data_IF_020634050835
#
_entry.id   IF_020634050835
#
_cell.length_a   1.000
_cell.length_b   1.000
_cell.length_c   1.000
_cell.angle_alpha   90.00
_cell.angle_beta   90.00
_cell.angle_gamma   90.00
#
_symmetry.space_group_name_H-M   'P 1'
#
loop_
_entity.id
_entity.type
_entity.pdbx_description
1 polymer ?
#
# COMPACT_ATOMS: atom_id res chain seq x y z
N UNK A 1 8.81 -1.33 -32.91
CA UNK A 1 8.70 -2.49 -31.42
C UNK A 1 8.38 -2.15 -30.02
N UNK A 2 8.94 -0.86 -29.62
CA UNK A 2 8.32 -0.16 -28.65
C UNK A 2 7.06 0.15 -28.06
N UNK A 3 6.10 0.62 -29.35
CA UNK A 3 5.34 0.81 -29.15
C UNK A 3 3.70 -0.04 -28.69
N UNK A 4 4.15 -1.06 -29.55
CA UNK A 4 3.10 -2.34 -29.70
C UNK A 4 3.26 -2.91 -28.24
N UNK A 5 4.41 -3.26 -27.44
CA UNK A 5 4.99 -3.73 -26.93
C UNK A 5 4.18 -2.79 -25.47
N UNK A 6 4.06 -1.64 -25.47
CA UNK A 6 3.77 -0.80 -24.26
C UNK A 6 2.47 -0.64 -24.30
N UNK A 7 1.58 -0.98 -25.56
CA UNK A 7 -0.01 -1.06 -26.20
C UNK A 7 -0.51 -2.23 -25.34
N UNK A 8 0.26 -3.48 -25.29
CA UNK A 8 -0.17 -4.41 -25.16
C UNK A 8 -0.24 -4.78 -23.28
N UNK A 9 0.89 -3.85 -22.62
CA UNK A 9 1.06 -3.77 -21.00
C UNK A 9 -0.28 -2.87 -20.54
N UNK A 10 -0.35 -1.99 -21.63
CA UNK A 10 -1.54 -1.41 -20.70
C UNK A 10 -2.95 -1.63 -20.42
N UNK A 11 -3.01 -2.25 -22.00
CA UNK A 11 -4.22 -3.60 -22.13
C UNK A 11 -4.38 -4.38 -21.28
N UNK A 12 -3.39 -5.12 -21.03
CA UNK A 12 -3.53 -6.18 -19.86
C UNK A 12 -3.39 -5.36 -18.60
N UNK A 13 -2.91 -4.73 -17.95
CA UNK A 13 -3.07 -4.05 -16.77
C UNK A 13 -4.37 -3.56 -16.80
N UNK A 14 -4.83 -3.30 -17.44
CA UNK A 14 -6.43 -2.68 -17.40
C UNK A 14 -7.79 -3.54 -17.17
N UNK A 15 -7.09 -4.90 -18.05
CA UNK A 15 -8.21 -5.65 -17.68
C UNK A 15 -7.74 -6.42 -16.86
N UNK A 16 -6.54 -6.76 -16.03
CA UNK A 16 -6.40 -7.34 -14.90
C UNK A 16 -6.88 -6.15 -13.43
N UNK A 17 -6.57 -5.45 -13.60
CA UNK A 17 -7.38 -4.22 -12.55
C UNK A 17 -9.15 -4.67 -12.54
N UNK A 18 -9.98 -4.57 -13.92
CA UNK A 18 -11.01 -5.39 -13.71
C UNK A 18 -11.51 -6.63 -13.23
N UNK A 19 -10.84 -7.81 -13.48
CA UNK A 19 -11.42 -9.20 -13.18
C UNK A 19 -11.17 -8.81 -11.63
N UNK A 20 -9.58 -8.56 -10.82
CA UNK A 20 -9.36 -8.61 -9.80
C UNK A 20 -10.02 -8.03 -8.83
N UNK A 21 -11.00 -6.15 -9.17
CA UNK A 21 -11.48 -5.14 -8.53
C UNK A 21 -13.02 -6.24 -8.61
N UNK A 22 -13.73 -7.06 -9.54
CA UNK A 22 -14.90 -7.59 -9.39
C UNK A 22 -14.98 -8.80 -8.47
N UNK A 23 -13.89 -9.51 -8.58
CA UNK A 23 -13.20 -10.37 -7.36
C UNK A 23 -13.23 -9.95 -5.67
N UNK A 24 -12.78 -9.05 -5.91
CA UNK A 24 -12.95 -7.92 -4.63
C UNK A 24 -14.36 -7.67 -4.33
N UNK A 25 -14.65 -6.78 -4.99
CA UNK A 25 -16.29 -6.80 -4.72
C UNK A 25 -17.68 -8.09 -4.05
N UNK A 26 -17.04 -8.92 -4.49
CA UNK A 26 -17.71 -10.30 -4.52
C UNK A 26 -17.50 -10.67 -3.07
N UNK A 27 -16.88 -10.52 -2.69
CA UNK A 27 -15.98 -10.59 -0.68
C UNK A 27 -17.38 -10.01 -0.35
N UNK A 28 -18.28 -10.52 0.38
CA UNK A 28 -19.27 -10.31 1.61
C UNK A 28 -18.63 -9.08 2.36
N UNK A 29 -19.08 -8.67 3.39
CA UNK A 29 -18.52 -7.12 4.19
C UNK A 29 -17.84 -8.72 5.83
N UNK A 30 -18.80 -9.64 5.76
CA UNK A 30 -18.43 -10.59 7.23
C UNK A 30 -17.17 -11.22 6.79
N UNK A 31 -16.77 -11.73 4.95
CA UNK A 31 -15.47 -11.91 4.57
C UNK A 31 -14.56 -11.53 5.01
N UNK A 32 -14.92 -10.15 4.31
CA UNK A 32 -13.89 -8.81 4.21
C UNK A 32 -13.30 -8.43 5.40
N UNK A 33 -13.86 -8.80 6.26
CA UNK A 33 -13.84 -8.48 7.96
C UNK A 33 -13.01 -9.32 8.41
N UNK A 34 -13.51 -10.51 7.95
CA UNK A 34 -12.26 -11.88 8.79
C UNK A 34 -11.10 -12.18 8.13
N UNK A 35 -11.35 -11.76 6.69
CA UNK A 35 -9.81 -11.79 5.90
C UNK A 35 -8.96 -10.87 6.72
N UNK A 36 -9.60 -9.59 6.49
CA UNK A 36 -8.47 -8.28 6.93
C UNK A 36 -8.37 -8.67 8.62
N UNK A 37 -8.99 -9.00 9.57
CA UNK A 37 -8.57 -9.55 10.69
C UNK A 37 -7.45 -10.43 10.56
N UNK A 38 -7.39 -11.78 10.06
CA UNK A 38 -6.30 -12.35 9.77
C UNK A 38 -5.23 -11.52 9.35
N UNK A 39 -4.83 -11.10 8.33
CA UNK A 39 -4.39 -10.32 7.64
C UNK A 39 -3.12 -9.46 8.84
N UNK A 40 -4.22 -8.28 9.66
CA UNK A 40 -3.90 -8.30 10.76
C UNK A 40 -3.02 -8.64 11.47
N UNK A 41 -3.42 -9.80 12.18
CA UNK A 41 -2.96 -10.39 12.94
C UNK A 41 -1.57 -10.91 12.62
N UNK A 42 -1.53 -11.54 11.37
CA UNK A 42 -0.19 -11.78 10.47
C UNK A 42 0.72 -10.31 10.83
N UNK A 43 0.70 -9.36 10.37
CA UNK A 43 0.78 -7.64 10.41
C UNK A 43 1.67 -7.46 11.53
N UNK A 44 0.69 -7.84 12.64
CA UNK A 44 1.56 -7.72 14.51
C UNK A 44 2.55 -8.59 14.94
N UNK A 45 2.82 -9.93 13.96
CA UNK A 45 4.29 -10.32 14.29
C UNK A 45 4.99 -10.03 13.59
N UNK A 46 4.88 -9.08 12.41
CA UNK A 46 6.39 -8.61 12.15
C UNK A 46 7.33 -7.98 12.81
N UNK A 47 8.63 -8.08 12.62
CA UNK A 47 9.62 -7.38 13.51
C UNK A 47 9.77 -6.27 12.53
N UNK A 48 9.31 -5.97 10.88
CA UNK A 48 9.01 -4.45 10.81
C UNK A 48 7.95 -3.79 11.11
N UNK A 49 7.18 -4.28 11.38
CA UNK A 49 6.21 -3.25 12.51
C UNK A 49 6.37 -3.32 14.13
N UNK A 50 6.73 -4.60 14.72
CA UNK A 50 7.29 -3.70 16.08
C UNK A 50 8.37 -3.41 16.47
N UNK A 51 9.18 -3.02 15.45
CA UNK A 51 10.98 -2.14 15.10
C UNK A 51 10.47 -0.47 14.76
N UNK A 52 10.16 -0.37 13.64
CA UNK A 52 9.61 0.44 13.05
C UNK A 52 8.42 1.63 13.96
N UNK A 53 9.22 2.91 14.31
CA UNK A 53 8.92 4.01 14.95
C UNK A 53 7.71 4.77 13.91
N UNK A 54 8.21 4.79 12.68
CA UNK A 54 7.41 6.23 11.94
C UNK A 54 7.21 5.24 10.86
N UNK A 55 5.37 4.78 10.76
CA UNK A 55 4.74 3.96 9.76
C UNK A 55 3.47 4.65 9.08
N UNK A 56 4.19 4.46 8.05
CA UNK A 56 3.06 4.73 6.96
C UNK A 56 2.10 3.79 6.44
N UNK A 57 0.54 3.92 6.50
CA UNK A 57 -0.16 3.52 6.49
C UNK A 57 -1.43 3.51 5.47
N UNK A 58 -1.83 3.02 4.62
CA UNK A 58 -2.98 3.61 3.75
C UNK A 58 -4.21 3.55 4.50
N UNK A 59 -5.63 4.76 4.42
CA UNK A 59 -6.64 4.27 5.01
C UNK A 59 -7.89 3.82 3.73
N UNK A 60 -7.91 2.64 4.63
CA UNK A 60 -8.57 1.43 3.70
C UNK A 60 -9.73 2.07 2.96
N UNK A 61 -9.95 2.13 1.80
CA UNK A 61 -11.05 2.37 1.03
C UNK A 61 -11.65 1.33 0.11
N UNK A 62 -12.76 1.51 -0.34
CA UNK A 62 -13.73 0.37 -1.55
C UNK A 62 -13.01 -0.97 -1.25
N UNK A 63 -12.95 -1.49 -0.42
CA UNK A 63 -13.35 -3.05 -0.52
C UNK A 63 -11.83 -3.61 -0.10
N UNK A 64 -10.76 -2.63 0.39
CA UNK A 64 -9.54 -3.06 0.55
C UNK A 64 -9.60 -3.60 1.52
N UNK A 65 -8.25 -4.02 2.30
CA UNK A 65 -7.93 -4.54 3.48
C UNK A 65 -8.08 -3.58 4.70
N UNK A 66 -8.88 -3.72 5.15
CA UNK A 66 -9.13 -3.23 6.53
C UNK A 66 -8.45 -2.53 7.15
N UNK A 67 -8.03 -1.70 7.41
CA UNK A 67 -6.74 -0.83 8.29
C UNK A 67 -6.85 0.02 9.42
N UNK A 68 -8.12 0.00 9.73
CA UNK A 68 -8.87 0.68 10.93
C UNK A 68 -8.13 0.05 12.11
N UNK A 69 -8.13 -1.26 12.65
CA UNK A 69 -7.26 -1.89 13.77
C UNK A 69 -5.53 -1.99 13.50
N UNK A 70 -5.53 -1.82 12.45
CA UNK A 70 -4.07 -1.06 12.19
C UNK A 70 -3.56 -0.16 12.88
N UNK A 71 -3.81 1.18 12.07
CA UNK A 71 -3.90 2.32 12.55
C UNK A 71 -4.27 2.98 14.07
N UNK A 72 -5.11 2.41 14.56
CA UNK A 72 -5.40 2.69 16.44
C UNK A 72 -4.34 1.40 17.14
N UNK A 73 -3.80 0.04 16.93
CA UNK A 73 -2.45 -0.44 17.67
C UNK A 73 -1.16 0.60 17.10
N UNK A 74 -1.46 0.88 16.18
CA UNK A 74 0.35 1.67 15.92
C UNK A 74 -0.06 2.91 16.51
N UNK A 75 -0.86 3.80 17.07
CA UNK A 75 -1.06 4.98 17.66
C UNK A 75 -1.01 4.20 19.04
N UNK A 76 -1.69 3.28 19.54
CA UNK A 76 -1.72 2.87 21.25
C UNK A 76 -0.39 2.48 21.35
N UNK A 77 0.70 2.18 20.60
CA UNK A 77 1.92 1.60 20.90
C UNK A 77 2.74 3.06 20.84
N UNK A 78 2.22 4.15 20.72
CA UNK A 78 3.14 5.27 20.84
C UNK A 78 3.96 5.38 19.55
N UNK A 79 3.75 4.52 18.07
CA UNK A 79 4.51 4.84 16.80
C UNK A 79 3.31 5.81 16.03
N UNK A 80 4.55 6.59 15.49
CA UNK A 80 4.23 7.82 14.73
C UNK A 80 3.37 7.55 13.12
N UNK A 81 1.86 7.61 13.30
CA UNK A 81 1.37 7.12 12.34
C UNK A 81 1.16 7.96 10.90
N UNK A 82 1.70 7.71 9.81
CA UNK A 82 2.09 8.45 8.88
C UNK A 82 0.67 7.89 7.39
N UNK A 83 -0.53 8.51 7.14
CA UNK A 83 -1.07 8.38 6.05
C UNK A 83 -1.50 9.27 4.58
N UNK A 84 -1.61 8.97 3.72
CA UNK A 84 -1.45 9.55 2.45
C UNK A 84 -2.09 10.81 2.41
N UNK A 85 -2.66 12.37 1.67
CA UNK A 85 -3.29 13.24 1.72
C UNK A 85 -2.98 13.45 0.04
N UNK A 86 -3.75 13.18 -0.55
CA UNK A 86 -4.01 13.56 -1.80
C UNK A 86 -3.84 15.23 -2.35
N UNK A 87 -2.94 15.82 -2.66
CA UNK A 87 -3.14 17.31 -3.07
C UNK A 87 -3.39 17.79 -4.72
N UNK A 88 -4.48 18.46 -4.58
CA UNK A 88 -5.35 18.82 -5.58
C UNK A 88 -4.99 18.66 -6.89
N UNK A 89 -5.82 17.71 -7.88
CA UNK A 89 -5.21 17.55 -9.10
C UNK A 89 -4.38 16.50 -9.19
N UNK A 90 -3.35 16.84 -10.80
CA UNK A 90 -2.40 15.69 -11.35
C UNK A 90 -0.83 16.42 -9.95
N UNK A 91 -1.19 17.12 -9.05
CA UNK A 91 0.19 17.74 -8.47
C UNK A 91 0.69 16.37 -7.69
N UNK A 92 -0.09 15.27 -7.21
CA UNK A 92 0.51 14.03 -6.48
C UNK A 92 0.07 13.34 -4.70
N UNK A 93 0.93 13.02 -4.30
CA UNK A 93 0.03 12.99 -2.74
C UNK A 93 1.50 13.34 -1.81
N UNK A 94 0.66 14.09 -0.99
CA UNK A 94 1.91 14.09 0.14
C UNK A 94 1.40 13.07 1.14
N UNK A 95 2.38 13.27 2.46
CA UNK A 95 2.51 12.20 3.78
C UNK A 95 1.93 13.20 5.29
N UNK A 96 1.36 12.62 5.82
CA UNK A 96 0.89 13.76 6.78
C UNK A 96 0.58 12.39 8.46
N UNK A 97 1.17 13.43 9.33
CA UNK A 97 1.59 12.56 10.27
C UNK A 97 -0.14 12.69 11.09
N UNK A 98 -0.66 11.67 11.78
CA UNK A 98 -2.52 11.50 12.62
C UNK A 98 -1.85 11.02 13.68
N UNK A 99 -2.34 12.24 14.38
CA UNK A 99 -2.54 11.35 15.93
C UNK A 99 -3.62 11.03 17.09
N UNK A 100 -4.50 10.98 16.11
CA UNK A 100 -6.17 10.27 16.65
C UNK A 100 -7.31 9.88 15.53
N UNK A 101 -7.40 9.04 15.88
CA UNK A 101 -8.18 7.54 15.11
C UNK A 101 -9.36 7.15 15.33
N UNK A 102 -10.63 7.50 14.79
CA UNK A 102 -10.65 8.37 13.78
C UNK A 102 -10.94 10.20 13.96
N UNK A 103 -11.20 10.89 14.60
CA UNK A 103 -10.92 12.17 15.06
C UNK A 103 -10.46 12.79 14.26
N UNK A 104 -9.34 12.58 13.45
CA UNK A 104 -8.29 13.46 12.73
C UNK A 104 -8.87 13.44 11.12
N UNK A 105 -9.72 12.37 11.15
CA UNK A 105 -9.51 12.18 9.63
C UNK A 105 -11.18 11.99 8.57
N UNK A 106 -11.52 12.59 7.62
CA UNK A 106 -12.70 13.04 7.26
C UNK A 106 -12.86 12.33 5.72
N UNK A 107 -14.02 11.80 5.02
CA UNK A 107 -13.74 11.61 3.34
C UNK A 107 -13.08 12.83 2.92
N UNK A 108 -12.12 12.86 2.13
CA UNK A 108 -11.49 13.47 1.31
C UNK A 108 -11.82 13.59 -0.44
N UNK A 109 -10.69 13.39 -1.30
CA UNK A 109 -10.60 13.41 -2.71
C UNK A 109 -11.29 12.03 -3.19
N UNK A 110 -12.65 11.59 -4.40
CA UNK A 110 -13.41 10.91 -3.80
C UNK A 110 -13.72 9.78 -3.26
N UNK A 111 -13.94 10.24 -1.87
CA UNK A 111 -14.42 9.66 -0.42
C UNK A 111 -13.38 9.16 -0.30
N UNK A 112 -12.41 8.99 -0.27
CA UNK A 112 -10.88 8.30 0.21
C UNK A 112 -10.78 9.23 2.12
N UNK A 113 -10.61 8.19 2.47
CA UNK A 113 -10.13 8.77 4.14
C UNK A 113 -9.60 9.20 3.80
N UNK A 114 -9.36 10.51 4.46
CA UNK A 114 -7.96 11.81 4.59
C UNK A 114 -7.61 12.56 5.72
N UNK A 115 -6.78 13.13 6.04
CA UNK A 115 -6.45 13.78 7.26
C UNK A 115 -7.32 15.40 6.77
N UNK A 116 -8.01 15.74 8.29
CA UNK A 116 -8.78 16.74 8.03
C UNK A 116 -7.63 17.80 8.01
N UNK A 117 -8.19 18.82 7.26
CA UNK A 117 -7.40 20.37 6.26
C UNK A 117 -6.42 20.46 8.01
N UNK A 118 -7.43 21.11 8.91
CA UNK A 118 -6.56 21.14 10.32
C UNK A 118 -5.90 20.81 11.02
N UNK A 119 -5.45 19.47 10.27
CA UNK A 119 -4.69 18.21 10.82
C UNK A 119 -3.44 17.44 10.30
N UNK A 120 -3.74 18.73 9.36
CA UNK A 120 -2.49 18.11 8.03
C UNK A 120 -0.91 18.64 8.80
N UNK A 121 -0.30 17.63 9.12
CA UNK A 121 1.27 17.71 9.38
C UNK A 121 2.15 16.61 8.14
N UNK A 122 2.76 17.40 7.26
CA UNK A 122 3.63 17.33 6.95
C UNK A 122 4.61 15.98 7.24
N UNK A 123 4.72 15.40 6.75
CA UNK A 123 6.05 13.78 6.89
C UNK A 123 6.44 13.76 5.78
N UNK A 124 8.21 14.22 5.93
CA UNK A 124 9.06 13.58 4.71
C UNK A 124 9.19 12.03 4.22
N UNK A 125 8.63 11.48 3.76
CA UNK A 125 8.92 10.26 3.58
C UNK A 125 10.15 9.57 3.79
N UNK A 126 11.19 10.09 3.91
CA UNK A 126 12.54 9.49 3.85
C UNK A 126 12.60 9.07 4.83
N UNK A 127 12.03 9.90 6.58
CA UNK A 127 11.79 9.40 7.49
C UNK A 127 11.16 7.94 7.94
N UNK A 128 9.63 7.98 6.99
CA UNK A 128 9.59 6.65 7.28
C UNK A 128 10.13 5.15 7.25
N UNK A 129 9.85 4.60 8.65
CA UNK A 129 10.61 3.13 8.71
C UNK A 129 10.07 2.03 7.47
N UNK A 130 8.85 2.16 7.59
CA UNK A 130 7.79 0.68 6.89
C UNK A 130 6.94 1.62 6.27
N UNK A 131 6.26 1.69 4.91
CA UNK A 131 5.51 1.54 4.41
C UNK A 131 4.66 0.79 3.92
N UNK A 132 3.18 0.51 4.57
CA UNK A 132 2.01 -0.22 4.21
C UNK A 132 1.26 -0.14 3.04
N UNK A 133 1.46 -0.61 1.76
CA UNK A 133 0.99 -0.12 0.63
C UNK A 133 -0.19 -1.24 0.06
N UNK A 134 -1.24 -0.29 -0.35
CA UNK A 134 -2.29 -0.92 -0.94
C UNK A 134 -2.49 -1.44 -2.19
N UNK A 135 -3.19 -2.21 -3.18
CA UNK A 135 -3.08 -2.00 -4.42
C UNK A 135 -3.94 -3.12 -4.85
N UNK A 136 -4.35 -3.13 -6.10
CA UNK A 136 -5.56 -3.86 -6.74
C UNK A 136 -5.03 -5.62 -7.02
N UNK A 137 -3.55 -5.78 -7.48
CA UNK A 137 -3.33 -7.06 -7.46
C UNK A 137 -1.73 -6.69 -7.14
N UNK A 138 -1.16 -8.43 -6.81
CA UNK A 138 0.23 -8.61 -6.98
C UNK A 138 0.30 -9.54 -7.11
N UNK A 139 2.30 -9.75 -7.51
CA UNK A 139 2.86 -11.27 -7.86
C UNK A 139 4.07 -11.47 -6.77
N UNK A 140 4.10 -12.50 -6.48
CA UNK A 140 5.24 -13.07 -5.91
C UNK A 140 6.60 -12.29 -5.59
N UNK A 141 6.89 -12.06 -6.89
CA UNK A 141 7.97 -11.39 -7.21
C UNK A 141 8.08 -10.17 -6.57
N UNK A 142 6.94 -9.14 -5.96
CA UNK A 142 6.69 -8.16 -5.16
C UNK A 142 6.00 -7.38 -6.53
N UNK A 143 5.69 -7.39 -7.92
CA UNK A 143 4.93 -6.49 -8.56
C UNK A 143 4.04 -6.12 -7.73
N UNK A 144 3.40 -5.37 -8.02
CA UNK A 144 2.64 -4.25 -7.44
C UNK A 144 1.54 -3.69 -8.40
N UNK A 145 0.21 -3.86 -8.35
CA UNK A 145 -0.65 -2.81 -9.57
C UNK A 145 -1.60 -2.33 -9.16
N UNK A 146 -1.66 -0.66 -9.07
CA UNK A 146 -2.29 0.06 -8.00
C UNK A 146 -2.93 0.66 -9.39
N UNK A 147 -4.22 1.51 -9.06
CA UNK A 147 -5.79 2.38 -9.71
C UNK A 147 -5.14 2.94 -10.84
N UNK A 148 -3.71 3.60 -10.98
CA UNK A 148 -3.15 3.95 -12.03
C UNK A 148 -2.56 5.30 -12.17
N UNK A 149 -2.88 5.90 -10.94
CA UNK A 149 -2.31 7.52 -10.94
C UNK A 149 -0.37 7.15 -10.23
N UNK A 150 -0.07 6.06 -10.24
CA UNK A 150 1.31 6.27 -10.05
C UNK A 150 1.63 7.03 -8.69
N UNK A 151 0.88 7.39 -7.70
CA UNK A 151 1.07 7.86 -6.62
C UNK A 151 2.54 7.75 -5.54
N UNK A 152 2.22 6.06 -5.25
CA UNK A 152 3.37 5.75 -4.34
C UNK A 152 4.61 5.17 -5.51
N UNK A 153 4.55 5.25 -6.94
CA UNK A 153 5.59 4.93 -7.29
C UNK A 153 6.59 5.97 -7.56
N UNK A 154 5.79 7.33 -7.60
CA UNK A 154 6.43 8.94 -7.62
C UNK A 154 7.11 8.95 -5.94
N UNK A 155 6.50 8.48 -4.99
CA UNK A 155 6.75 9.19 -3.67
C UNK A 155 8.50 7.91 -3.31
N UNK A 156 7.99 6.60 -3.86
CA UNK A 156 8.76 5.55 -3.49
C UNK A 156 10.02 6.01 -4.57
N UNK A 157 10.10 5.94 -5.41
CA UNK A 157 11.38 6.60 -6.80
C UNK A 157 11.84 7.40 -6.00
N UNK A 158 11.47 8.52 -5.36
CA UNK A 158 12.71 9.30 -4.99
C UNK A 158 12.81 9.64 -3.51
N UNK A 159 11.94 8.55 -2.60
CA UNK A 159 12.65 8.16 -0.98
C UNK A 159 13.49 7.06 -0.93
N UNK A 160 13.25 5.89 -1.93
CA UNK A 160 14.21 4.49 -1.82
C UNK A 160 15.39 5.23 -1.83
N UNK A 161 16.30 5.12 -0.90
CA UNK A 161 17.64 5.53 -1.67
C UNK A 161 18.61 4.40 -2.21
N UNK A 162 19.76 4.72 -3.19
CA UNK A 162 20.69 4.40 -3.33
C UNK A 162 21.40 3.57 -2.36
N UNK A 163 21.40 2.34 -1.90
CA UNK A 163 21.93 1.56 -1.05
C UNK A 163 22.83 1.67 0.06
N UNK A 164 22.68 2.92 0.24
CA UNK A 164 23.64 3.49 1.75
C UNK A 164 22.88 3.97 2.90
N UNK A 165 22.05 4.42 3.01
CA UNK A 165 21.15 4.54 4.23
C UNK A 165 20.11 3.92 4.23
N UNK A 166 19.54 3.70 5.73
CA UNK A 166 17.98 3.08 6.34
C UNK A 166 17.14 2.34 5.17
N UNK A 167 17.86 0.74 5.85
CA UNK A 167 16.10 0.24 5.03
C UNK A 167 14.83 0.22 5.37
N UNK A 168 14.37 0.85 4.23
CA UNK A 168 12.88 1.22 4.33
C UNK A 168 12.10 -0.21 4.34
N UNK A 169 11.52 -0.27 4.71
CA UNK A 169 10.37 -2.10 4.47
C UNK A 169 9.29 -1.05 3.54
N UNK A 170 8.85 -2.09 2.71
CA UNK A 170 8.14 -1.89 1.61
C UNK A 170 6.90 -3.15 1.74
N UNK A 171 5.95 -2.88 2.67
CA UNK A 171 5.13 -4.25 2.98
C UNK A 171 3.56 -4.12 2.28
N UNK A 172 2.98 -4.96 1.20
CA UNK A 172 1.89 -4.96 0.78
C UNK A 172 0.16 -5.64 1.71
N UNK A 173 -0.49 -5.15 2.04
CA UNK A 173 -1.35 -5.79 2.52
C UNK A 173 -2.53 -5.95 1.68
N UNK A 174 -2.65 -7.68 1.32
CA UNK A 174 -3.53 -8.20 0.30
C UNK A 174 -4.68 -9.29 0.22
N UNK A 175 -5.96 -9.10 0.10
CA UNK A 175 -6.34 -10.70 0.11
C UNK A 175 -5.80 -11.54 -1.17
N UNK A 176 -5.63 -12.49 -0.91
CA UNK A 176 -5.02 -13.75 -1.15
C UNK A 176 -5.61 -13.87 -2.96
N UNK A 177 -6.79 -13.97 -3.16
CA UNK A 177 -7.29 -13.88 -4.53
C UNK A 177 -6.41 -12.23 -5.28
N UNK A 178 -6.08 -11.66 -4.51
CA UNK A 178 -5.45 -10.45 -5.51
C UNK A 178 -4.07 -10.61 -5.66
N UNK A 179 -3.63 -12.16 -5.63
CA UNK A 179 -2.61 -12.68 -6.17
C UNK A 179 -2.56 -12.83 -7.52
N UNK A 180 -1.76 -12.68 -8.59
CA UNK A 180 -1.84 -13.20 -9.68
C UNK A 180 -0.29 -13.57 -10.06
N UNK A 181 -0.24 -14.94 -11.22
CA UNK A 181 1.27 -14.99 -11.55
C UNK A 181 2.37 -13.66 -12.11
N UNK A 182 1.54 -13.06 -12.79
CA UNK A 182 2.62 -12.12 -13.22
C UNK A 182 2.40 -10.86 -13.17
N UNK A 183 2.75 -9.29 -12.63
CA UNK A 183 2.43 -8.23 -13.52
C UNK A 183 2.98 -7.45 -14.10
N UNK A 184 2.65 -7.14 -15.27
CA UNK A 184 3.61 -5.89 -16.00
C UNK A 184 3.62 -5.10 -15.32
N UNK A 185 5.63 -5.14 -15.30
CA UNK A 185 6.28 -3.78 -14.51
C UNK A 185 7.34 -3.05 -15.60
N UNK A 186 7.34 -1.95 -15.16
CA UNK A 186 8.21 -1.07 -15.92
C UNK A 186 9.47 -0.20 -14.77
N UNK A 187 10.60 0.12 -15.38
CA UNK A 187 11.59 0.08 -14.74
C UNK A 187 11.42 1.05 -13.63
N UNK A 188 10.33 1.87 -13.40
CA UNK A 188 9.78 3.09 -12.58
C UNK A 188 8.77 2.43 -11.44
N UNK A 189 8.61 0.88 -11.87
CA UNK A 189 7.40 0.52 -10.70
C UNK A 189 8.61 -0.10 -9.38
N UNK A 190 7.81 0.53 -8.29
CA UNK A 190 8.68 0.07 -7.12
C UNK A 190 7.98 -1.34 -6.46
N UNK A 191 8.64 -2.55 -6.33
CA UNK A 191 8.03 -3.56 -5.57
C UNK A 191 8.20 -3.53 -4.24
N UNK A 192 7.57 -4.54 -3.80
CA UNK A 192 7.32 -4.92 -2.88
C UNK A 192 7.93 -5.81 -2.09
N UNK A 193 8.55 -5.50 -0.63
CA UNK A 193 9.37 -6.43 0.11
C UNK A 193 8.49 -7.99 0.60
N UNK A 194 7.05 -7.75 0.92
CA UNK A 194 6.74 -8.37 1.60
C UNK A 194 5.58 -8.20 0.93
N UNK A 195 4.36 -9.38 1.05
CA UNK A 195 2.94 -9.33 1.04
C UNK A 195 2.41 -9.99 2.17
N UNK A 196 1.28 -9.56 2.67
CA UNK A 196 0.43 -10.09 3.57
C UNK A 196 -0.61 -10.26 3.02
N UNK A 197 -1.32 -11.94 3.37
CA UNK A 197 -2.81 -12.19 2.88
C UNK A 197 -3.06 -13.06 3.97
N UNK A 198 -4.89 -13.49 3.73
CA UNK A 198 -5.47 -14.20 4.78
C UNK A 198 -4.83 -15.37 5.15
N UNK A 199 -4.16 -15.79 4.47
CA UNK A 199 -3.31 -17.27 4.27
C UNK A 199 -2.19 -17.59 5.07
N UNK A 200 -1.16 -16.25 4.60
CA UNK A 200 0.25 -16.11 4.43
C UNK A 200 0.98 -14.94 4.42
N UNK A 201 2.01 -15.44 4.89
CA UNK A 201 2.92 -14.11 4.12
C UNK A 201 3.90 -14.36 3.49
N UNK A 202 3.85 -13.51 2.51
CA UNK A 202 5.47 -13.83 0.89
C UNK A 202 5.84 -12.84 1.54
N UNK A 203 7.07 -13.58 1.53
CA UNK A 203 8.91 -12.59 1.01
C UNK A 203 9.07 -13.00 -0.44
N UNK A 204 8.88 -11.42 -0.84
CA UNK A 204 9.09 -11.12 -1.92
C UNK A 204 10.67 -11.27 -2.45
N UNK A 205 11.31 -12.43 -3.97
CA UNK A 205 12.21 -12.42 -4.93
C UNK A 205 12.64 -10.90 -4.56
N UNK A 206 14.33 -11.11 -4.19
CA UNK A 206 14.84 -10.13 -4.75
C UNK A 206 15.41 -10.04 -6.23
N UNK A 207 15.00 -8.78 -7.18
CA UNK A 207 15.88 -8.92 -8.22
C UNK A 207 17.07 -9.31 -7.72
N UNK A 208 17.93 -9.93 -8.45
CA UNK A 208 19.53 -9.95 -8.58
C UNK A 208 20.18 -11.36 -7.62
N UNK A 209 19.20 -12.87 -7.94
CA UNK A 209 20.07 -13.72 -7.53
C UNK A 209 19.66 -14.79 -8.91
N UNK A 210 20.29 -14.31 -9.87
CA UNK A 210 20.72 -15.63 -10.72
C UNK A 210 21.85 -15.20 -11.48
#
# INVERSE_FOLDING_TARGET
>A
MDRAIRRNDIDEKALLRKLILEKRRALSDKGRREKSLAIQQRFFLLDEFRQGRVIHLFLSFRGEVMTDGIVKEALALGKQVVVPVVVGGSEGMNLSEIRQYPEEVEPGAYGIPEPKKKFIRRVDPATVDLFVLPGVAFDVRGGRLGYGAGYYDRILGGTVPSRESKRVSLIALAFELQLVDRIPSSVHDVRVHKIITEERVIECMKSGMY
#
